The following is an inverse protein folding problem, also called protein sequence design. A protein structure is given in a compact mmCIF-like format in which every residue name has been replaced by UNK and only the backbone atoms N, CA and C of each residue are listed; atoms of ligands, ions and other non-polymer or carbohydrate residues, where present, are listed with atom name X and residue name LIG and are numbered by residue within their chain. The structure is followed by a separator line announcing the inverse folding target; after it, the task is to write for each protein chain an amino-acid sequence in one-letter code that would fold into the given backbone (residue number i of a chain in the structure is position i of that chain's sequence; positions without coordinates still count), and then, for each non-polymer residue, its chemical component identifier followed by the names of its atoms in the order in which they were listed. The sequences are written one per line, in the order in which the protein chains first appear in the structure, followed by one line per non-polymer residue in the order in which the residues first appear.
data_IF_491985019681
#
_entry.id   IF_491985019681
#
_cell.length_a   1.000
_cell.length_b   1.000
_cell.length_c   1.000
_cell.angle_alpha   90.00
_cell.angle_beta   90.00
_cell.angle_gamma   90.00
#
_symmetry.space_group_name_H-M   'P 1'
#
loop_
_entity.id
_entity.type
_entity.pdbx_description
1 polymer ?
#
# COMPACT_ATOMS: atom_id res chain seq x y z
N UNK A 1 -4.62 -6.27 -3.62
CA UNK A 1 -3.06 -5.81 -4.60
C UNK A 1 -3.43 -6.82 -5.71
N UNK A 2 -3.57 -7.31 -6.42
CA UNK A 2 -4.04 -8.46 -7.45
C UNK A 2 -5.00 -7.92 -8.30
N UNK A 3 -5.92 -8.37 -8.13
CA UNK A 3 -7.26 -7.27 -9.24
C UNK A 3 -6.74 -6.21 -9.84
N UNK A 4 -5.70 -5.18 -8.78
CA UNK A 4 -5.91 -3.78 -9.58
C UNK A 4 -4.50 -4.26 -9.91
N UNK A 5 -3.82 -4.39 -10.14
CA UNK A 5 -2.61 -4.62 -11.35
C UNK A 5 -2.97 -5.34 -12.59
N UNK A 6 -4.16 -6.53 -12.45
CA UNK A 6 -4.86 -6.96 -13.24
C UNK A 6 -5.95 -5.98 -14.23
N UNK A 7 -6.34 -5.11 -13.52
CA UNK A 7 -7.24 -3.90 -14.45
C UNK A 7 -6.44 -2.96 -15.00
N UNK A 8 -5.70 -2.54 -14.37
CA UNK A 8 -4.07 -2.04 -14.42
C UNK A 8 -3.81 -2.51 -16.51
N UNK A 9 -3.38 -3.52 -15.96
CA UNK A 9 -2.65 -4.22 -17.40
C UNK A 9 -4.14 -4.41 -18.13
N UNK A 10 -5.37 -4.42 -18.08
CA UNK A 10 -6.19 -5.09 -18.98
C UNK A 10 -6.68 -3.22 -19.08
N UNK A 11 -5.98 -2.22 -18.87
CA UNK A 11 -6.43 -1.19 -19.17
C UNK A 11 -5.44 -0.18 -20.17
N UNK A 12 -3.93 -1.45 -20.60
CA UNK A 12 -3.14 -0.95 -21.66
C UNK A 12 -3.93 -1.07 -22.86
N UNK A 13 -4.29 -0.43 -23.94
CA UNK A 13 -4.24 -0.64 -25.29
C UNK A 13 -3.72 -1.81 -26.21
N UNK A 14 -4.11 -2.56 -26.78
CA UNK A 14 -3.20 -3.56 -27.28
C UNK A 14 -2.84 -2.83 -28.97
N UNK A 15 -3.11 -2.00 -28.72
CA UNK A 15 -2.58 -1.43 -30.27
C UNK A 15 -1.00 -0.66 -29.74
N UNK A 16 -0.83 0.01 -28.45
CA UNK A 16 0.63 0.22 -28.52
C UNK A 16 1.86 -0.46 -28.30
N UNK A 17 1.06 -2.02 -28.43
CA UNK A 17 2.07 -3.44 -27.97
C UNK A 17 2.18 -3.75 -29.52
N UNK A 18 1.48 -3.52 -30.57
CA UNK A 18 0.98 -3.76 -32.48
C UNK A 18 1.80 -2.86 -32.88
N UNK A 19 1.73 -1.37 -32.44
CA UNK A 19 2.58 -0.56 -33.21
C UNK A 19 4.33 -0.92 -32.43
N UNK A 20 4.61 -1.06 -31.51
CA UNK A 20 5.96 -1.24 -31.13
C UNK A 20 6.69 -2.30 -31.55
N UNK A 21 5.45 -3.46 -32.31
CA UNK A 21 6.11 -4.63 -32.57
C UNK A 21 6.03 -4.54 -34.28
N UNK A 22 5.89 -3.81 -34.58
CA UNK A 22 6.09 -3.27 -36.29
C UNK A 22 7.36 -2.32 -36.18
N UNK A 23 7.25 -1.83 -34.96
CA UNK A 23 8.61 -1.11 -34.66
C UNK A 23 9.93 -1.82 -34.69
N UNK A 24 10.03 -2.95 -34.47
CA UNK A 24 10.83 -3.93 -33.83
C UNK A 24 11.55 -4.13 -32.41
N UNK A 25 10.71 -3.38 -31.97
CA UNK A 25 10.70 -3.52 -30.32
C UNK A 25 10.57 -4.77 -30.12
N UNK A 26 11.59 -5.12 -28.97
CA UNK A 26 11.50 -6.56 -28.14
C UNK A 26 10.94 -6.72 -27.07
N UNK A 27 10.57 -7.49 -26.10
CA UNK A 27 9.45 -7.90 -25.51
C UNK A 27 9.46 -7.12 -24.17
N UNK A 28 11.47 -7.46 -24.09
CA UNK A 28 11.77 -6.49 -22.69
C UNK A 28 11.32 -5.26 -23.00
N UNK A 29 12.11 -4.27 -24.44
CA UNK A 29 11.47 -2.93 -24.65
C UNK A 29 10.28 -2.49 -24.52
N UNK A 30 8.93 -3.42 -24.70
CA UNK A 30 7.90 -3.33 -24.56
C UNK A 30 7.60 -3.10 -23.27
N UNK A 31 7.91 -4.44 -22.73
CA UNK A 31 7.74 -4.36 -20.57
C UNK A 31 8.11 -3.06 -20.24
N UNK A 32 9.60 -2.62 -20.37
CA UNK A 32 10.01 -1.18 -19.72
C UNK A 32 9.66 0.10 -20.36
N UNK A 33 9.10 0.07 -21.16
CA UNK A 33 9.29 1.86 -21.97
C UNK A 33 7.36 1.81 -22.24
N UNK A 34 6.43 0.50 -22.49
CA UNK A 34 5.37 0.53 -21.90
C UNK A 34 4.55 0.24 -21.39
N UNK A 35 4.44 -0.84 -20.82
CA UNK A 35 3.98 -1.62 -19.95
C UNK A 35 4.22 -0.90 -18.24
N UNK A 36 5.50 -1.24 -17.94
CA UNK A 36 5.94 -0.69 -16.81
C UNK A 36 5.62 0.47 -16.28
N UNK A 37 5.76 1.94 -17.42
CA UNK A 37 5.16 3.71 -17.04
C UNK A 37 3.69 3.60 -17.03
N UNK A 38 2.73 2.85 -17.56
CA UNK A 38 1.86 2.78 -18.03
C UNK A 38 0.97 2.43 -17.00
N UNK A 39 1.64 1.11 -16.08
CA UNK A 39 1.38 0.64 -14.74
C UNK A 39 1.24 1.61 -13.64
N UNK A 40 2.32 2.50 -13.55
CA UNK A 40 2.97 3.30 -12.18
C UNK A 40 1.85 4.24 -11.85
N UNK A 41 0.22 4.06 -11.83
CA UNK A 41 -0.58 4.79 -10.94
C UNK A 41 -0.94 3.80 -10.52
N UNK A 42 -1.18 2.66 -10.91
CA UNK A 42 -1.59 1.10 -9.94
C UNK A 42 -0.89 0.77 -9.21
N UNK A 43 0.47 0.86 -9.55
CA UNK A 43 1.76 0.66 -8.60
C UNK A 43 1.68 1.69 -7.47
N UNK A 44 1.26 3.07 -7.67
CA UNK A 44 1.11 4.05 -6.87
C UNK A 44 0.36 3.74 -6.14
N UNK A 45 -1.34 3.52 -6.46
CA UNK A 45 -2.14 3.05 -5.58
C UNK A 45 -1.85 1.67 -4.81
N UNK A 46 -1.25 0.78 -5.01
CA UNK A 46 -1.09 -0.30 -4.42
C UNK A 46 -0.27 0.10 -2.91
N UNK A 47 0.67 0.82 -3.28
CA UNK A 47 1.49 1.44 -2.55
C UNK A 47 1.04 2.08 -1.50
N UNK A 48 0.26 2.92 -1.50
CA UNK A 48 -0.59 3.76 -0.77
C UNK A 48 -1.29 3.03 0.07
N UNK A 49 -2.48 2.23 -0.49
CA UNK A 49 -3.30 1.87 0.42
C UNK A 49 -2.82 0.44 1.55
N UNK A 50 -1.42 -0.29 0.44
CA UNK A 50 -0.63 -1.36 0.96
C UNK A 50 0.21 -1.04 2.25
N UNK A 51 0.93 0.61 1.94
CA UNK A 51 1.57 0.91 3.59
C UNK A 51 0.22 1.60 4.81
N UNK A 52 -0.62 1.84 4.06
CA UNK A 52 -2.00 1.96 5.06
C UNK A 52 -2.08 0.94 5.80
N UNK A 53 -2.38 -0.18 5.23
CA UNK A 53 -2.79 -1.25 5.60
C UNK A 53 -1.96 -1.89 6.54
N UNK A 54 -0.82 -2.19 6.05
CA UNK A 54 0.14 -2.70 6.76
C UNK A 54 0.85 -2.01 8.21
N UNK A 55 0.55 -0.50 8.24
CA UNK A 55 0.79 0.17 9.67
C UNK A 55 -0.46 0.11 10.53
N UNK A 56 -1.92 -0.13 10.04
CA UNK A 56 -2.99 -0.27 10.72
C UNK A 56 -3.08 -1.71 11.21
N UNK A 57 -1.92 -3.38 11.05
CA UNK A 57 -2.57 -4.40 10.84
C UNK A 57 -2.54 -4.71 12.78
N UNK A 58 -3.88 -5.22 12.63
CA UNK A 58 -4.47 -5.87 13.72
C UNK A 58 -4.90 -7.30 14.04
N UNK A 59 -5.85 -7.58 13.12
CA UNK A 59 -6.95 -8.48 12.94
C UNK A 59 -6.09 -10.02 13.37
N UNK A 60 -4.69 -10.17 12.06
CA UNK A 60 -4.16 -10.95 12.45
C UNK A 60 -3.60 -11.58 13.86
N UNK A 61 -3.01 -10.54 14.46
CA UNK A 61 -2.07 -9.87 15.78
C UNK A 61 -3.17 -10.55 16.92
N UNK A 62 -4.25 -9.94 16.49
CA UNK A 62 -5.52 -10.29 17.63
C UNK A 62 -5.99 -11.27 17.87
N UNK A 63 -6.53 -12.21 16.95
CA UNK A 63 -6.18 -13.73 16.47
C UNK A 63 -5.48 -14.52 17.19
N UNK A 64 -4.15 -14.42 16.79
CA UNK A 64 -3.25 -15.11 17.02
C UNK A 64 -3.01 -14.90 18.57
N UNK A 65 -3.17 -13.74 19.09
CA UNK A 65 -3.07 -14.12 20.81
C UNK A 65 -4.44 -13.61 21.44
N UNK A 66 -5.61 -14.15 21.31
CA UNK A 66 -6.70 -13.89 21.69
C UNK A 66 -6.70 -15.10 23.44
N UNK A 67 -6.00 -16.29 23.34
CA UNK A 67 -6.21 -17.47 24.02
C UNK A 67 -4.80 -17.57 24.61
N UNK A 68 -4.58 -16.19 25.43
CA UNK A 68 -3.08 -15.90 26.69
C UNK A 68 -2.47 -16.72 26.05
N UNK A 69 -1.73 -16.69 24.57
CA UNK A 69 -0.77 -16.85 24.14
C UNK A 69 0.40 -16.32 24.51
N UNK A 70 1.77 -16.82 25.23
CA UNK A 70 2.69 -15.76 25.36
C UNK A 70 2.72 -14.74 24.81
N UNK A 71 2.80 -13.46 24.56
CA UNK A 71 2.65 -12.26 23.74
C UNK A 71 5.01 -12.01 23.92
N UNK A 72 4.92 -12.02 22.42
CA UNK A 72 6.03 -12.07 21.63
C UNK A 72 6.27 -10.24 21.67
N UNK A 73 6.90 -9.67 22.54
CA UNK A 73 6.63 -8.44 22.43
C UNK A 73 7.27 -7.81 21.21
N UNK A 74 8.39 -8.62 20.50
CA UNK A 74 8.57 -8.10 19.25
C UNK A 74 7.49 -7.98 17.98
N UNK A 75 6.97 -8.45 18.22
CA UNK A 75 5.54 -9.47 16.84
C UNK A 75 4.09 -8.45 17.61
N UNK A 76 4.09 -7.33 18.63
CA UNK A 76 3.05 -6.53 19.18
C UNK A 76 3.15 -5.33 17.64
N UNK A 77 1.98 -5.10 17.01
CA UNK A 77 1.48 -3.56 16.24
C UNK A 77 1.09 -2.83 17.05
N UNK A 78 1.10 -1.78 16.76
CA UNK A 78 1.09 -0.54 17.10
C UNK A 78 -0.39 -0.40 18.39
N UNK A 79 -1.67 -0.61 16.54
CA UNK A 79 -2.77 -1.12 16.75
C UNK A 79 -2.80 -2.00 17.96
N UNK A 80 -2.57 -3.06 18.05
CA UNK A 80 -2.77 -4.40 18.97
C UNK A 80 -2.40 -3.42 20.26
N UNK A 81 -1.28 -2.72 20.44
CA UNK A 81 -1.60 -1.77 21.64
C UNK A 81 -1.92 -0.99 22.25
N UNK A 82 -2.62 -0.40 21.00
CA UNK A 82 -3.68 0.82 21.24
C UNK A 82 -5.15 -0.09 21.75
N UNK A 83 -5.44 -0.68 21.07
CA UNK A 83 -6.30 -1.87 21.47
C UNK A 83 -6.46 -2.59 23.26
N UNK A 84 -5.38 -2.69 23.20
CA UNK A 84 -4.83 -3.49 24.81
C UNK A 84 -5.52 -2.56 25.91
N UNK A 85 -4.72 -1.48 25.87
CA UNK A 85 -4.91 0.21 26.19
C UNK A 85 -6.00 0.54 26.33
N UNK A 86 -6.89 0.38 25.44
CA UNK A 86 -8.13 1.10 25.47
C UNK A 86 -9.33 0.40 26.30
N UNK A 87 -9.07 -1.23 25.83
CA UNK A 87 -10.04 -2.39 25.99
C UNK A 87 -9.92 -2.76 27.05
N UNK A 88 -8.55 -3.31 27.65
CA UNK A 88 -7.83 -4.29 28.35
C UNK A 88 -7.47 -3.08 29.88
N UNK A 89 -7.10 -2.27 29.39
CA UNK A 89 -6.61 -1.93 30.44
C UNK A 89 -7.76 -0.57 31.06
N UNK A 90 -8.78 -0.18 30.47
CA UNK A 90 -9.64 0.76 30.38
C UNK A 90 -8.95 2.30 30.57
N UNK A 91 -7.83 2.22 29.81
CA UNK A 91 -6.94 3.35 29.74
C UNK A 91 -7.52 4.21 28.45
N UNK A 92 -8.74 4.80 28.06
CA UNK A 92 -9.35 5.29 27.06
C UNK A 92 -8.20 6.20 26.50
N UNK A 93 -8.31 7.51 27.29
CA UNK A 93 -7.52 8.79 26.90
C UNK A 93 -6.46 8.59 26.07
N UNK A 94 -5.57 7.57 26.98
CA UNK A 94 -3.96 6.92 26.69
C UNK A 94 -4.40 6.28 25.20
N UNK A 95 -5.35 5.27 25.04
CA UNK A 95 -5.51 4.55 23.93
C UNK A 95 -5.80 5.80 22.81
N UNK A 96 -6.52 7.06 22.84
CA UNK A 96 -6.94 7.84 22.06
C UNK A 96 -5.69 8.63 21.40
N UNK A 97 -4.78 8.90 22.57
CA UNK A 97 -3.29 9.62 22.34
C UNK A 97 -2.65 8.64 20.72
N UNK A 98 -2.69 7.62 21.34
CA UNK A 98 -1.82 6.70 20.75
C UNK A 98 -2.65 6.74 18.92
N UNK A 99 -3.78 6.57 18.90
CA UNK A 99 -4.44 6.57 17.72
C UNK A 99 -4.27 8.16 16.62
N UNK A 100 -4.10 9.33 18.14
CA UNK A 100 -3.52 10.66 17.10
C UNK A 100 -2.25 10.37 16.54
N UNK A 101 -1.30 9.85 17.12
CA UNK A 101 -0.13 9.69 16.93
C UNK A 101 0.29 8.80 15.76
N UNK A 102 -0.74 7.54 15.51
CA UNK A 102 -0.40 7.04 14.16
C UNK A 102 -1.37 7.65 13.33
N UNK A 103 -2.57 8.31 13.51
CA UNK A 103 -3.08 9.12 12.48
C UNK A 103 -2.10 9.96 11.65
N UNK A 104 -1.35 10.44 12.23
CA UNK A 104 -0.14 12.01 11.90
C UNK A 104 0.95 10.77 10.96
N UNK A 105 1.43 9.51 11.75
CA UNK A 105 2.15 8.66 10.64
C UNK A 105 1.95 8.71 9.71
N UNK A 106 1.00 8.37 9.31
CA UNK A 106 0.15 7.34 8.47
C UNK A 106 0.00 9.19 7.53
N UNK A 107 -0.89 9.86 7.68
CA UNK A 107 -0.74 11.43 7.28
C UNK A 107 0.67 11.65 6.64
N UNK A 108 1.69 11.69 7.71
CA UNK A 108 3.22 12.21 6.96
C UNK A 108 3.23 10.94 6.16
N UNK A 109 3.50 9.61 5.95
CA UNK A 109 4.24 8.87 4.93
C UNK A 109 3.19 9.40 3.69
N UNK A 110 1.77 9.37 3.46
CA UNK A 110 0.46 9.31 2.76
C UNK A 110 1.50 10.49 1.70
N UNK A 111 1.05 11.87 2.35
CA UNK A 111 1.82 13.30 2.26
C UNK A 111 3.13 12.94 1.36
N UNK A 112 3.90 12.36 2.19
CA UNK A 112 5.47 12.58 0.89
C UNK A 112 5.65 11.34 -0.18
N UNK A 113 4.46 9.75 0.26
CA UNK A 113 4.20 9.36 -1.61
C UNK A 113 3.46 10.01 -2.47
N UNK A 114 2.65 11.05 -1.81
CA UNK A 114 1.92 11.97 -3.06
C UNK A 114 2.93 13.24 -3.46
N UNK A 115 3.37 13.31 -2.53
CA UNK A 115 4.58 14.61 -3.05
C UNK A 115 5.26 13.68 -4.06
N UNK A 116 5.99 12.77 -3.74
CA UNK A 116 7.09 11.93 -4.61
C UNK A 116 6.01 11.53 -6.24
N UNK A 117 5.18 11.25 -6.26
CA UNK A 117 4.36 10.92 -7.24
C UNK A 117 4.51 11.37 -8.55
N UNK A 118 4.58 12.60 -8.79
CA UNK A 118 4.56 13.41 -9.94
C UNK A 118 5.95 13.65 -10.53
N UNK A 119 6.81 12.65 -9.65
CA UNK A 119 8.59 12.30 -10.50
C UNK A 119 8.60 10.82 -10.63
N UNK A 120 7.09 9.97 -10.50
CA UNK A 120 7.19 8.32 -11.52
C UNK A 120 6.49 7.67 -11.68
N UNK A 121 5.00 9.08 -11.83
CA UNK A 121 3.67 8.35 -11.82
C UNK A 121 3.42 9.06 -12.95
N UNK A 122 3.21 8.29 -14.30
CA UNK A 122 2.59 8.92 -15.49
C UNK A 122 1.34 8.30 -15.49
N UNK A 123 0.61 9.24 -16.00
CA UNK A 123 -1.31 9.02 -16.33
C UNK A 123 -1.45 8.75 -18.01
N UNK A 124 -0.86 9.54 -18.72
CA UNK A 124 -1.26 9.61 -20.10
C UNK A 124 0.16 9.38 -20.82
N UNK A 125 -0.27 8.76 -22.06
CA UNK A 125 0.97 8.44 -23.03
C UNK A 125 1.08 10.31 -24.11
N UNK A 126 0.71 11.31 -23.68
CA UNK A 126 1.15 12.23 -24.40
C UNK A 126 1.22 13.70 -23.03
#
# INVERSE_FOLDING_TARGET
MMLIFLAGLNNIPKELHEAAQVDGASPTQRFWKISFPLLTPYIFYNLVVGLIASLQIFEPIFVLYRDNQPLVSSAISVVYYLWQKSFSHFEIGYGSAISWIILVIILVFTLVQFKLQDRWVTYDIY
#
